data_IF_729520066135
#
_entry.id   IF_729520066135
#
_cell.length_a   1.000
_cell.length_b   1.000
_cell.length_c   1.000
_cell.angle_alpha   90.00
_cell.angle_beta   90.00
_cell.angle_gamma   90.00
#
_symmetry.space_group_name_H-M   'P 1'
#
loop_
_entity.id
_entity.type
_entity.pdbx_description
1 polymer ?
#
# COMPACT_ATOMS: atom_id res chain seq x y z
N UNK A 1 -30.52 -10.66 28.96
CA UNK A 1 -30.05 -10.34 27.54
C UNK A 1 -28.74 -11.84 27.33
N UNK A 2 -28.90 -12.36 26.28
CA UNK A 2 -27.46 -13.10 25.68
C UNK A 2 -26.91 -12.07 24.87
N UNK A 3 -25.71 -11.22 25.15
CA UNK A 3 -24.59 -11.04 24.63
C UNK A 3 -23.76 -12.35 24.02
N UNK A 4 -24.52 -13.22 22.96
CA UNK A 4 -23.39 -14.17 22.10
C UNK A 4 -22.77 -13.25 21.19
N UNK A 5 -21.35 -12.77 21.48
CA UNK A 5 -20.82 -12.57 20.50
C UNK A 5 -20.49 -13.25 19.26
N UNK A 6 -21.13 -13.09 17.87
CA UNK A 6 -20.91 -13.96 16.97
C UNK A 6 -19.29 -13.78 16.96
N UNK A 7 -18.57 -14.62 17.44
CA UNK A 7 -17.47 -14.70 17.21
C UNK A 7 -16.71 -15.59 15.69
N UNK A 8 -17.96 -16.12 15.21
CA UNK A 8 -17.15 -16.77 13.76
C UNK A 8 -18.90 -16.96 12.80
N UNK A 9 -18.90 -16.43 11.84
CA UNK A 9 -19.78 -17.08 10.39
C UNK A 9 -19.28 -18.46 10.18
N UNK A 10 -20.70 -19.37 10.14
CA UNK A 10 -19.69 -20.96 10.23
C UNK A 10 -20.22 -21.16 8.66
N UNK A 11 -19.25 -21.20 7.83
CA UNK A 11 -18.79 -21.01 5.98
C UNK A 11 -17.83 -19.59 5.88
N UNK A 12 -17.91 -18.61 6.60
CA UNK A 12 -16.74 -17.60 6.30
C UNK A 12 -15.05 -17.50 6.97
N UNK A 13 -14.83 -18.51 5.77
CA UNK A 13 -13.14 -17.92 5.84
C UNK A 13 -13.18 -16.35 5.33
N UNK A 14 -11.95 -16.22 6.47
CA UNK A 14 -11.58 -14.85 6.01
C UNK A 14 -10.78 -14.95 5.00
N UNK A 15 -11.35 -14.69 4.04
CA UNK A 15 -10.60 -14.83 2.81
C UNK A 15 -9.35 -13.69 1.97
N UNK A 16 -8.85 -13.39 3.99
CA UNK A 16 -7.41 -12.36 3.67
C UNK A 16 -6.38 -13.18 3.05
N UNK A 17 -6.79 -13.40 1.47
CA UNK A 17 -5.38 -14.60 1.71
C UNK A 17 -4.36 -15.28 1.28
N UNK A 18 -3.67 -14.13 2.16
CA UNK A 18 -1.95 -14.26 2.49
C UNK A 18 -2.14 -13.96 4.39
N UNK A 19 -2.83 -13.70 5.07
CA UNK A 19 -2.89 -13.28 6.39
C UNK A 19 -2.58 -14.22 7.83
N UNK A 20 -2.52 -15.17 6.99
CA UNK A 20 -2.51 -16.36 7.88
C UNK A 20 -0.54 -16.98 7.14
N UNK A 21 -0.09 -16.72 6.50
CA UNK A 21 1.28 -16.93 6.00
C UNK A 21 1.87 -15.47 6.47
N UNK A 22 2.96 -15.01 7.13
CA UNK A 22 4.31 -14.44 7.59
C UNK A 22 4.80 -13.82 6.46
N UNK A 23 5.61 -14.69 5.52
CA UNK A 23 5.60 -14.52 4.50
C UNK A 23 5.20 -13.72 3.66
N UNK A 24 3.65 -13.78 3.34
CA UNK A 24 3.21 -13.41 2.44
C UNK A 24 2.79 -11.62 2.97
N UNK A 25 2.73 -11.72 4.04
CA UNK A 25 2.57 -10.02 4.66
C UNK A 25 3.85 -9.42 4.42
N UNK A 26 4.92 -9.85 4.76
CA UNK A 26 5.95 -8.83 4.32
C UNK A 26 6.29 -8.79 3.19
N UNK A 27 5.65 -9.88 2.29
CA UNK A 27 6.14 -9.26 0.42
C UNK A 27 5.46 -8.40 0.39
N UNK A 28 4.06 -8.12 1.00
CA UNK A 28 3.02 -7.16 0.14
C UNK A 28 3.39 -6.06 1.09
N UNK A 29 3.83 -5.91 2.36
CA UNK A 29 4.36 -4.84 3.07
C UNK A 29 5.52 -3.96 2.30
N UNK A 30 6.50 -4.90 1.92
CA UNK A 30 7.66 -4.33 1.17
C UNK A 30 7.34 -3.96 -0.39
N UNK A 31 6.05 -4.90 -0.69
CA UNK A 31 5.92 -4.08 -2.17
C UNK A 31 5.17 -2.94 -2.02
N UNK A 32 4.27 -2.48 -0.97
CA UNK A 32 3.15 -0.77 -1.00
C UNK A 32 4.83 -0.15 -0.69
N UNK A 33 5.68 -0.46 0.06
CA UNK A 33 6.71 0.51 0.50
C UNK A 33 7.86 0.89 -0.88
N UNK A 34 8.05 -0.17 -1.46
CA UNK A 34 8.91 0.33 -2.55
C UNK A 34 8.01 0.57 -4.05
N UNK A 35 6.68 0.92 -3.98
CA UNK A 35 5.66 1.40 -4.70
C UNK A 35 5.36 2.52 -4.50
N UNK A 36 5.17 2.91 -2.88
CA UNK A 36 5.27 4.46 -2.18
C UNK A 36 6.35 5.06 -2.95
N UNK A 37 7.53 4.39 -2.47
CA UNK A 37 9.33 5.40 -2.67
C UNK A 37 9.02 6.17 -4.48
N UNK A 38 8.88 4.68 -5.07
CA UNK A 38 8.86 5.29 -6.50
C UNK A 38 7.67 6.17 -7.16
N UNK A 39 6.34 6.44 -6.49
CA UNK A 39 5.62 7.58 -6.28
C UNK A 39 6.42 8.76 -6.21
N UNK A 40 6.92 8.89 -4.72
CA UNK A 40 7.89 9.86 -4.32
C UNK A 40 8.31 10.38 -5.18
N UNK A 41 9.71 9.50 -5.88
CA UNK A 41 10.97 9.87 -6.60
C UNK A 41 10.14 9.77 -8.06
N UNK A 42 9.24 9.61 -8.84
CA UNK A 42 8.70 10.12 -9.53
C UNK A 42 7.93 11.60 -9.91
N UNK A 43 7.27 11.67 -9.00
CA UNK A 43 6.54 13.06 -8.35
C UNK A 43 7.81 14.09 -8.15
N UNK A 44 8.52 13.64 -7.72
CA UNK A 44 9.85 14.70 -7.31
C UNK A 44 10.83 14.78 -8.72
N UNK A 45 11.26 14.20 -8.98
CA UNK A 45 11.71 14.04 -10.84
C UNK A 45 11.00 14.80 -11.57
N UNK A 46 10.18 14.71 -12.03
CA UNK A 46 8.38 15.07 -12.90
C UNK A 46 8.76 16.94 -12.44
N UNK A 47 8.41 17.37 -11.22
CA UNK A 47 8.89 18.87 -10.74
C UNK A 47 9.95 19.39 -11.04
N UNK A 48 11.02 18.63 -10.65
CA UNK A 48 12.35 18.86 -11.13
C UNK A 48 12.48 19.75 -12.29
N UNK A 49 12.00 18.64 -13.48
CA UNK A 49 12.41 19.17 -14.63
C UNK A 49 11.38 20.11 -15.13
N UNK A 50 10.05 20.21 -14.68
CA UNK A 50 8.89 21.59 -15.19
C UNK A 50 10.08 22.80 -14.50
N UNK A 51 10.20 23.30 -13.30
CA UNK A 51 11.08 23.50 -12.57
C UNK A 51 12.18 24.19 -13.60
N UNK A 52 13.00 23.53 -14.13
CA UNK A 52 14.22 23.73 -15.37
C UNK A 52 13.67 24.31 -16.65
N UNK A 53 12.79 23.78 -16.54
CA UNK A 53 12.35 24.58 -18.09
C UNK A 53 11.65 25.62 -17.87
N UNK A 54 10.81 25.98 -16.63
CA UNK A 54 10.76 27.64 -16.42
C UNK A 54 12.21 28.38 -15.73
N UNK A 55 12.95 27.99 -15.01
CA UNK A 55 14.14 29.00 -15.60
C UNK A 55 15.18 28.94 -16.43
N UNK A 56 14.60 28.17 -17.46
CA UNK A 56 15.32 28.76 -18.92
C UNK A 56 14.86 29.57 -19.66
N UNK A 57 13.41 30.12 -18.48
CA UNK A 57 12.82 31.25 -20.12
C UNK A 57 12.26 32.31 -19.18
N UNK A 58 13.37 32.94 -18.12
CA UNK A 58 12.88 34.22 -17.25
C UNK A 58 14.59 34.01 -17.45
#
# INVERSE_FOLDING_TARGET
MHTSPITKWDGATAYFTLANNNFAIWLMLLASIAFLIAIIWYGTHHETADFEKIKRRG
#
